data_IF_336535418410
#
_entry.id   IF_336535418410
#
_cell.length_a   1.000
_cell.length_b   1.000
_cell.length_c   1.000
_cell.angle_alpha   90.00
_cell.angle_beta   90.00
_cell.angle_gamma   90.00
#
_symmetry.space_group_name_H-M   'P 1'
#
loop_
_entity.id
_entity.type
_entity.pdbx_description
1 polymer ?
#
# COMPACT_ATOMS: atom_id res chain seq x y z
N UNK A 1 1.75 2.03 19.72
CA UNK A 1 0.51 0.37 20.01
C UNK A 1 -0.36 0.82 20.28
N UNK A 2 -1.58 0.41 19.67
CA UNK A 2 -3.12 0.42 20.58
C UNK A 2 -3.05 -0.78 20.71
N UNK A 3 -3.72 -1.58 22.20
CA UNK A 3 -3.83 -2.71 22.29
C UNK A 3 -5.33 -2.88 22.77
N UNK A 4 -6.35 -3.61 21.97
CA UNK A 4 -8.01 -4.25 22.45
C UNK A 4 -7.81 -5.59 21.81
N UNK A 5 -9.28 -6.34 22.69
CA UNK A 5 -9.09 -7.70 22.55
C UNK A 5 -9.58 -7.93 21.44
N UNK A 6 -10.24 -7.15 20.43
CA UNK A 6 -10.75 -7.48 19.37
C UNK A 6 -9.69 -7.12 18.16
N UNK A 7 -8.72 -6.92 18.56
CA UNK A 7 -7.64 -7.16 17.37
C UNK A 7 -6.47 -8.33 17.56
N UNK A 8 -7.01 -9.34 18.95
CA UNK A 8 -5.78 -10.41 18.94
C UNK A 8 -5.27 -11.18 17.62
N UNK A 9 -6.43 -11.30 16.97
CA UNK A 9 -7.17 -12.39 16.06
C UNK A 9 -6.57 -11.63 14.57
N UNK A 10 -6.48 -10.31 14.25
CA UNK A 10 -6.54 -10.16 13.16
C UNK A 10 -5.52 -8.36 13.95
N UNK A 11 -4.65 -8.26 13.35
CA UNK A 11 -3.81 -7.07 13.73
C UNK A 11 -4.05 -6.22 12.24
N UNK A 12 -3.83 -5.10 13.13
CA UNK A 12 -3.46 -3.94 12.13
C UNK A 12 -2.91 -3.02 12.00
N UNK A 13 -2.05 -2.48 10.73
CA UNK A 13 -0.72 -1.62 10.87
C UNK A 13 -1.25 -0.11 9.99
N UNK A 14 -0.82 0.42 10.26
CA UNK A 14 -1.12 1.99 9.78
C UNK A 14 0.34 2.87 9.67
N UNK A 15 0.54 2.93 8.47
CA UNK A 15 1.53 3.56 7.67
C UNK A 15 1.21 5.13 7.15
N UNK A 16 2.18 5.91 7.56
CA UNK A 16 1.91 7.64 7.20
C UNK A 16 3.30 7.80 6.02
N UNK A 17 3.30 8.18 4.71
CA UNK A 17 4.17 8.79 4.18
C UNK A 17 4.12 10.15 3.77
N UNK A 18 5.21 10.20 4.18
CA UNK A 18 5.07 12.34 3.63
C UNK A 18 6.57 12.72 2.69
N UNK A 19 6.13 12.89 1.64
CA UNK A 19 6.80 13.56 0.23
C UNK A 19 6.55 14.81 0.03
N UNK A 20 7.72 15.49 -0.89
CA UNK A 20 8.10 16.75 -1.57
C UNK A 20 8.23 17.01 -2.81
N UNK A 21 7.63 17.57 -3.77
CA UNK A 21 8.12 17.68 -5.14
C UNK A 21 8.07 19.06 -5.50
N UNK A 22 8.60 19.56 -6.36
CA UNK A 22 8.86 20.59 -7.53
C UNK A 22 7.24 20.99 -7.65
N UNK A 23 6.00 21.57 -7.46
CA UNK A 23 5.31 22.55 -8.04
C UNK A 23 4.94 21.69 -9.21
N UNK A 24 5.59 22.04 -10.12
CA UNK A 24 5.93 22.00 -12.05
C UNK A 24 6.33 20.23 -12.12
N UNK A 25 6.62 19.93 -11.01
CA UNK A 25 6.60 18.15 -11.62
C UNK A 25 5.39 17.26 -11.06
N UNK A 26 4.44 17.87 -10.69
CA UNK A 26 3.03 17.52 -10.42
C UNK A 26 2.31 17.66 -11.42
N UNK A 27 1.86 16.31 -12.20
CA UNK A 27 1.48 16.15 -13.28
C UNK A 27 -0.29 15.69 -12.93
N UNK A 28 -1.07 16.19 -13.05
CA UNK A 28 -2.61 15.49 -13.09
C UNK A 28 -3.32 15.61 -14.40
N UNK A 29 -3.12 14.67 -14.82
CA UNK A 29 -3.61 14.76 -16.35
C UNK A 29 -4.66 13.39 -16.52
N UNK A 30 -5.25 13.26 -17.42
CA UNK A 30 -6.49 11.94 -17.79
C UNK A 30 -5.17 11.45 -19.04
N UNK A 31 -5.86 9.47 -18.42
CA UNK A 31 -5.43 9.26 -19.77
C UNK A 31 -6.54 9.08 -21.11
N UNK A 32 -6.02 9.31 -21.91
CA UNK A 32 -6.27 9.72 -23.56
C UNK A 32 -6.02 8.40 -24.55
N UNK A 33 -7.34 7.87 -25.07
CA UNK A 33 -7.25 6.84 -26.12
C UNK A 33 -6.22 6.97 -26.95
N UNK A 34 -4.94 6.05 -27.05
CA UNK A 34 -4.32 5.75 -27.76
C UNK A 34 -2.53 5.58 -26.76
N UNK A 35 -2.82 6.10 -25.95
CA UNK A 35 -1.95 6.27 -24.68
C UNK A 35 -1.58 5.14 -23.86
N UNK A 36 -0.44 4.65 -24.03
CA UNK A 36 0.29 3.61 -23.14
C UNK A 36 0.85 3.33 -22.17
N UNK A 37 0.76 2.14 -21.81
CA UNK A 37 1.36 1.78 -20.14
C UNK A 37 1.92 0.83 -20.39
N UNK A 38 2.80 1.51 -19.41
CA UNK A 38 4.30 1.00 -19.58
C UNK A 38 4.42 -0.03 -17.62
N UNK A 39 5.07 -1.10 -17.64
CA UNK A 39 5.29 -1.95 -16.84
C UNK A 39 6.32 -1.43 -16.20
N UNK A 40 6.63 -0.90 -15.02
CA UNK A 40 7.79 -0.76 -14.78
C UNK A 40 8.70 -1.48 -13.90
N UNK A 41 9.64 -1.83 -13.80
CA UNK A 41 10.08 -2.55 -12.05
C UNK A 41 10.52 -4.04 -12.18
N UNK A 42 9.87 -5.14 -11.15
CA UNK A 42 10.44 -5.71 -10.90
C UNK A 42 9.28 -7.14 -11.71
N UNK A 43 9.80 -8.10 -12.19
CA UNK A 43 9.32 -9.51 -12.71
C UNK A 43 8.20 -10.07 -11.81
N UNK A 44 7.47 -10.60 -12.40
CA UNK A 44 5.90 -11.26 -12.16
C UNK A 44 6.16 -12.64 -11.45
N UNK A 45 6.00 -12.82 -10.44
CA UNK A 45 5.96 -14.57 -9.72
C UNK A 45 4.47 -14.92 -9.26
N UNK A 46 4.25 -15.39 -8.60
CA UNK A 46 3.52 -15.85 -7.95
C UNK A 46 2.89 -15.22 -6.51
N UNK A 47 3.74 -14.16 -6.54
CA UNK A 47 3.36 -13.42 -4.95
C UNK A 47 2.17 -12.27 -4.78
N UNK A 48 1.29 -13.15 -3.76
CA UNK A 48 0.19 -12.77 -3.42
C UNK A 48 -1.10 -12.99 -4.06
N UNK A 49 -0.96 -14.36 -5.05
CA UNK A 49 -1.84 -14.38 -6.21
C UNK A 49 -2.88 -15.34 -5.17
N UNK A 50 -2.75 -15.28 -3.77
CA UNK A 50 -4.09 -15.51 -2.46
C UNK A 50 -4.94 -14.74 -2.49
N UNK A 51 -4.21 -13.18 -2.36
CA UNK A 51 -4.86 -11.99 -2.31
C UNK A 51 -5.43 -11.51 -0.68
N UNK A 52 -5.74 -10.99 -0.81
CA UNK A 52 -6.52 -10.23 0.70
C UNK A 52 -7.53 -11.68 1.66
N UNK A 53 -7.91 -12.27 0.84
CA UNK A 53 -8.47 -13.60 1.36
C UNK A 53 -7.53 -14.33 1.98
N UNK A 54 -5.92 -14.68 1.15
CA UNK A 54 -4.95 -15.74 2.07
C UNK A 54 -4.51 -15.30 2.91
N UNK A 55 -4.12 -13.64 2.87
CA UNK A 55 -3.63 -12.89 4.07
C UNK A 55 -4.23 -12.87 5.32
N UNK A 56 -6.17 -13.54 5.20
CA UNK A 56 -6.55 -13.25 6.64
C UNK A 56 -7.24 -14.92 6.86
N UNK A 57 -6.42 -15.74 6.23
CA UNK A 57 -6.53 -17.28 6.72
C UNK A 57 -5.98 -17.15 7.86
N UNK A 58 -6.16 -18.09 9.10
CA UNK A 58 -5.25 -18.72 9.99
C UNK A 58 -3.92 -19.05 9.33
N UNK A 59 -2.92 -18.99 10.04
CA UNK A 59 -1.57 -19.57 9.72
C UNK A 59 -1.36 -20.40 10.36
N UNK A 60 -1.09 -21.94 10.16
CA UNK A 60 -0.68 -22.77 10.85
C UNK A 60 0.98 -22.99 10.55
N UNK A 61 1.66 -24.02 11.19
CA UNK A 61 2.92 -24.92 10.47
C UNK A 61 3.18 -25.31 8.96
N UNK A 62 1.96 -25.73 8.50
CA UNK A 62 1.95 -26.37 7.26
C UNK A 62 1.46 -24.94 6.01
N UNK A 63 1.42 -23.81 6.58
CA UNK A 63 1.17 -22.55 5.48
C UNK A 63 2.58 -21.99 4.75
N UNK A 64 4.02 -22.55 5.17
CA UNK A 64 4.84 -21.98 4.49
C UNK A 64 5.09 -22.69 3.44
N UNK A 65 4.90 -24.21 3.50
CA UNK A 65 4.49 -25.71 2.53
C UNK A 65 3.86 -25.19 1.74
N UNK A 66 2.35 -24.58 1.81
CA UNK A 66 1.70 -24.40 1.20
C UNK A 66 1.10 -23.33 0.09
N UNK A 67 1.79 -21.88 1.01
CA UNK A 67 1.71 -20.86 0.67
C UNK A 67 2.95 -19.97 0.67
N UNK A 68 3.88 -20.54 0.52
CA UNK A 68 5.14 -20.16 0.27
C UNK A 68 5.56 -19.33 -0.82
N UNK A 69 5.34 -19.91 -1.89
CA UNK A 69 5.49 -19.16 -3.44
C UNK A 69 4.30 -17.96 -3.42
N UNK A 70 3.31 -17.43 -2.31
CA UNK A 70 2.94 -16.21 -2.53
C UNK A 70 3.19 -15.38 -1.68
N UNK A 71 4.57 -15.67 -0.50
CA UNK A 71 4.62 -14.62 0.00
C UNK A 71 5.21 -13.64 -0.88
N UNK A 72 4.96 -12.39 -0.58
CA UNK A 72 5.50 -11.25 -1.01
C UNK A 72 7.11 -10.74 -0.82
N UNK A 73 7.64 -10.79 -2.11
CA UNK A 73 9.48 -10.47 -1.49
C UNK A 73 9.75 -9.15 -1.41
N UNK A 74 10.34 -8.34 -0.72
CA UNK A 74 10.72 -6.88 -1.59
C UNK A 74 11.96 -7.26 -1.85
N UNK A 75 12.13 -5.84 -2.85
CA UNK A 75 13.45 -5.83 -3.71
C UNK A 75 13.98 -4.49 -3.64
N UNK A 76 14.49 -4.13 -2.42
CA UNK A 76 15.19 -2.72 -1.72
C UNK A 76 15.96 -2.06 -2.96
N UNK A 77 17.07 -2.57 -3.64
CA UNK A 77 17.47 -2.38 -4.94
C UNK A 77 16.95 -1.69 -5.91
N UNK A 78 15.86 -2.63 -6.72
CA UNK A 78 14.53 -2.61 -7.46
C UNK A 78 13.60 -0.86 -7.07
N UNK A 79 13.61 -0.84 -5.76
CA UNK A 79 12.70 0.27 -5.06
C UNK A 79 13.65 1.50 -4.95
N UNK A 80 14.73 1.28 -4.74
CA UNK A 80 15.57 2.34 -5.28
C UNK A 80 15.71 3.07 -6.47
N UNK A 81 15.70 2.24 -7.36
CA UNK A 81 15.84 2.49 -8.57
C UNK A 81 14.65 3.27 -9.21
N UNK A 82 13.40 2.89 -9.05
CA UNK A 82 12.53 3.09 -9.47
C UNK A 82 12.37 4.37 -8.74
N UNK A 83 12.54 4.65 -7.57
CA UNK A 83 12.70 6.20 -6.89
C UNK A 83 13.78 7.19 -7.63
N UNK A 84 14.60 6.59 -7.73
CA UNK A 84 15.61 7.49 -8.37
C UNK A 84 15.11 8.25 -9.77
N UNK A 85 14.25 7.05 -11.04
CA UNK A 85 13.90 7.35 -12.19
C UNK A 85 12.87 8.45 -11.44
N UNK A 86 11.68 8.28 -10.78
CA UNK A 86 10.38 9.44 -10.31
C UNK A 86 10.92 10.67 -10.02
N UNK A 87 12.43 10.48 -9.32
CA UNK A 87 12.64 12.25 -8.83
C UNK A 87 13.34 12.47 -10.25
N UNK A 88 13.88 12.29 -11.36
CA UNK A 88 13.89 13.40 -12.35
C UNK A 88 12.91 13.92 -13.04
N UNK A 89 13.20 15.18 -13.19
CA UNK A 89 12.14 16.01 -13.68
C UNK A 89 11.87 15.99 -14.75
N UNK A 90 12.75 15.33 -15.81
CA UNK A 90 12.31 15.06 -17.16
C UNK A 90 11.47 13.73 -17.31
N UNK A 91 11.43 12.68 -16.20
CA UNK A 91 10.55 11.78 -16.43
C UNK A 91 9.38 11.77 -15.72
N UNK A 92 9.66 12.73 -14.72
CA UNK A 92 8.24 12.35 -14.05
C UNK A 92 7.07 13.51 -14.71
N UNK A 93 7.56 14.07 -15.50
CA UNK A 93 6.60 15.26 -16.20
C UNK A 93 6.30 14.32 -17.83
N UNK A 94 6.77 13.05 -18.10
CA UNK A 94 6.26 12.14 -19.19
C UNK A 94 5.43 11.36 -18.53
N UNK A 95 4.72 11.36 -17.10
CA UNK A 95 4.22 10.41 -16.76
C UNK A 95 2.60 10.89 -16.33
N UNK A 96 1.63 10.78 -17.45
CA UNK A 96 0.19 11.56 -17.04
C UNK A 96 -0.38 10.44 -15.42
N UNK A 97 -0.53 9.23 -15.50
CA UNK A 97 -0.87 8.91 -14.75
C UNK A 97 0.25 7.53 -13.83
N UNK A 98 -0.08 7.11 -12.49
CA UNK A 98 0.51 5.75 -11.87
C UNK A 98 0.10 5.34 -11.10
N UNK A 99 -0.15 4.64 -10.94
CA UNK A 99 0.04 3.17 -10.22
C UNK A 99 1.25 2.28 -9.73
N UNK A 100 0.96 1.71 -8.00
CA UNK A 100 2.01 0.94 -7.81
C UNK A 100 1.22 -0.86 -7.73
N UNK A 101 1.75 -1.56 -7.45
CA UNK A 101 1.18 -2.58 -7.76
C UNK A 101 0.66 -3.70 -6.42
N UNK A 102 -0.15 -3.56 -6.09
CA UNK A 102 -0.68 -4.16 -4.75
C UNK A 102 -1.85 -4.80 -4.90
N UNK A 103 -2.62 -5.33 -4.28
CA UNK A 103 -3.75 -6.26 -4.68
C UNK A 103 -4.46 -6.37 -5.93
N UNK A 104 -4.33 -7.60 -5.98
CA UNK A 104 -5.18 -7.50 -7.40
C UNK A 104 -4.06 -6.90 -9.11
N UNK A 105 -2.87 -7.05 -8.38
CA UNK A 105 -1.74 -6.85 -9.39
C UNK A 105 -2.63 -5.99 -11.03
N UNK A 106 -2.16 -6.85 -12.59
CA UNK A 106 -2.19 -6.28 -13.31
C UNK A 106 -3.77 -5.11 -13.38
N UNK A 107 -4.35 -6.71 -13.03
CA UNK A 107 -6.19 -6.18 -13.58
C UNK A 107 -6.51 -4.93 -12.26
N UNK A 108 -5.57 -4.53 -10.83
CA UNK A 108 -6.20 -3.70 -10.22
C UNK A 108 -5.19 -2.20 -11.28
N UNK A 109 -4.09 -2.16 -10.79
CA UNK A 109 -2.63 -1.29 -10.98
C UNK A 109 -3.45 -1.19 -12.72
N UNK A 110 -2.78 -1.62 -13.51
CA UNK A 110 -3.63 -0.66 -14.62
C UNK A 110 -4.90 -0.50 -14.93
N UNK A 111 -5.81 -1.77 -14.36
CA UNK A 111 -6.88 -1.24 -14.67
C UNK A 111 -7.35 0.14 -14.06
N UNK A 112 -7.46 0.39 -13.26
CA UNK A 112 -7.80 1.65 -12.85
C UNK A 112 -7.05 2.95 -13.44
N UNK A 113 -6.16 2.79 -14.43
CA UNK A 113 -5.71 3.79 -15.07
C UNK A 113 -6.49 4.43 -16.28
N UNK A 114 -7.70 3.82 -16.80
CA UNK A 114 -8.26 4.40 -17.96
C UNK A 114 -9.74 3.17 -17.74
N UNK A 115 -10.58 3.99 -18.27
CA UNK A 115 -11.99 3.74 -18.23
C UNK A 115 -11.90 2.13 -19.47
N UNK A 116 -11.06 2.60 -20.35
CA UNK A 116 -11.22 1.64 -21.83
C UNK A 116 -9.98 1.85 -21.65
N UNK A 117 -9.56 0.18 -21.43
CA UNK A 117 -8.12 -0.86 -21.90
C UNK A 117 -7.82 -2.15 -22.53
N UNK A 118 -6.81 -2.35 -22.97
CA UNK A 118 -6.50 -3.68 -23.41
C UNK A 118 -5.23 -4.29 -22.84
N UNK A 119 -4.77 -4.88 -22.56
CA UNK A 119 -3.69 -5.49 -22.03
C UNK A 119 -3.35 -6.73 -22.46
N UNK A 120 -1.88 -6.80 -23.00
CA UNK A 120 -1.03 -8.29 -23.38
C UNK A 120 -0.47 -8.61 -21.96
N UNK A 121 -0.92 -9.85 -22.13
CA UNK A 121 -0.90 -10.64 -20.51
C UNK A 121 0.74 -11.59 -20.82
N UNK A 122 1.15 -11.65 -22.20
CA UNK A 122 2.45 -12.54 -22.42
C UNK A 122 3.28 -11.22 -22.65
N UNK A 123 3.28 -10.24 -22.69
CA UNK A 123 4.57 -8.87 -22.21
C UNK A 123 4.81 -8.79 -21.19
N UNK A 124 4.03 -9.36 -19.83
CA UNK A 124 4.38 -8.78 -18.60
C UNK A 124 5.55 -9.90 -18.34
N UNK A 125 6.58 -9.16 -17.65
CA UNK A 125 7.89 -9.91 -17.57
C UNK A 125 7.24 -10.83 -16.51
N UNK A 126 8.43 -12.14 -16.33
CA UNK A 126 8.20 -13.25 -15.13
C UNK A 126 9.21 -13.91 -14.99
N UNK A 127 9.29 -13.87 -13.63
CA UNK A 127 10.32 -13.93 -12.89
C UNK A 127 10.77 -15.59 -13.28
N UNK A 128 9.63 -16.47 -13.42
CA UNK A 128 10.26 -18.07 -13.71
C UNK A 128 9.02 -18.53 -14.88
N UNK A 129 9.13 -19.04 -15.67
CA UNK A 129 7.94 -20.14 -16.26
C UNK A 129 6.85 -20.32 -15.83
N UNK A 130 5.84 -20.89 -16.64
CA UNK A 130 4.78 -21.78 -15.43
C UNK A 130 3.36 -20.53 -15.29
N UNK A 131 3.76 -19.47 -15.74
CA UNK A 131 2.68 -18.37 -14.73
C UNK A 131 1.64 -18.93 -15.99
N UNK A 132 0.25 -18.66 -15.30
CA UNK A 132 -1.02 -18.80 -16.47
C UNK A 132 -1.42 -17.76 -16.37
N UNK A 133 -2.69 -17.39 -16.92
CA UNK A 133 -2.95 -15.88 -17.32
C UNK A 133 -3.71 -15.46 -16.10
N UNK A 134 -4.61 -15.87 -15.23
CA UNK A 134 -5.03 -15.86 -13.75
C UNK A 134 -4.02 -14.90 -13.40
N UNK A 135 -2.94 -16.07 -12.82
CA UNK A 135 -1.29 -15.76 -11.77
C UNK A 135 -0.89 -14.49 -12.47
N UNK A 136 -0.85 -14.26 -13.85
CA UNK A 136 0.20 -12.85 -14.48
C UNK A 136 -1.36 -11.99 -14.12
N UNK A 137 -2.28 -11.79 -13.97
CA UNK A 137 -3.73 -11.08 -14.01
C UNK A 137 -3.50 -9.98 -12.64
N UNK A 138 -3.35 -11.27 -11.48
CA UNK A 138 -3.50 -10.81 -10.33
C UNK A 138 -2.09 -10.86 -8.92
N UNK A 139 -1.09 -11.24 -9.55
CA UNK A 139 -0.26 -11.66 -8.92
C UNK A 139 0.05 -9.85 -8.02
N UNK A 140 0.69 -9.71 -7.05
CA UNK A 140 0.92 -8.63 -6.77
C UNK A 140 2.18 -8.64 -6.08
N UNK A 141 3.20 -9.06 -7.28
CA UNK A 141 4.88 -8.77 -6.96
C UNK A 141 5.28 -7.39 -6.79
N UNK A 142 6.01 -7.29 -5.95
CA UNK A 142 6.83 -5.65 -5.54
C UNK A 142 7.37 -4.75 -6.22
N UNK A 143 7.59 -3.87 -6.08
CA UNK A 143 8.99 -2.57 -6.69
C UNK A 143 8.24 -2.66 -8.32
N UNK A 144 7.29 -2.68 -8.25
CA UNK A 144 6.58 -2.42 -10.00
C UNK A 144 5.42 -1.56 -9.94
N UNK A 145 5.78 -0.30 -11.00
CA UNK A 145 5.05 0.32 -11.12
C UNK A 145 4.42 0.20 -12.84
N UNK A 146 3.07 0.48 -12.72
CA UNK A 146 2.34 0.84 -14.20
C UNK A 146 2.71 2.24 -14.27
N UNK A 147 3.09 2.84 -15.39
CA UNK A 147 2.69 4.42 -15.91
C UNK A 147 1.73 4.47 -17.13
N UNK A 148 1.03 5.64 -17.45
CA UNK A 148 0.73 6.46 -18.67
C UNK A 148 1.70 7.42 -19.28
N UNK A 149 2.28 6.91 -20.49
CA UNK A 149 3.03 7.78 -21.24
C UNK A 149 2.23 7.68 -22.73
N UNK A 150 2.39 9.19 -23.29
CA UNK A 150 1.96 9.60 -24.20
C UNK A 150 2.66 8.17 -25.60
N UNK A 151 2.38 8.00 -26.36
CA UNK A 151 3.21 7.06 -27.76
C UNK A 151 4.55 7.77 -27.85
N UNK A 152 4.29 9.14 -28.38
CA UNK A 152 5.67 9.92 -28.70
C UNK A 152 6.44 10.01 -27.66
N UNK A 153 6.33 9.53 -26.76
CA UNK A 153 7.33 9.74 -25.50
C UNK A 153 7.99 8.40 -24.82
N UNK A 154 7.32 7.44 -25.23
CA UNK A 154 7.74 5.99 -24.57
C UNK A 154 9.08 5.55 -24.93
N UNK A 155 9.38 5.70 -26.38
CA UNK A 155 10.66 5.61 -26.49
C UNK A 155 11.72 6.31 -25.53
N UNK A 156 11.59 7.60 -24.92
CA UNK A 156 12.21 8.68 -24.27
C UNK A 156 12.25 7.92 -22.96
N UNK A 157 11.28 7.45 -22.35
CA UNK A 157 10.83 6.72 -21.08
C UNK A 157 11.36 5.92 -20.80
N UNK A 158 11.64 5.02 -21.71
CA UNK A 158 12.34 3.65 -22.26
C UNK A 158 13.95 3.75 -21.43
N UNK A 159 14.10 4.86 -22.63
CA UNK A 159 15.62 5.25 -22.69
C UNK A 159 15.83 5.17 -21.37
N UNK A 160 15.43 6.67 -20.12
CA UNK A 160 15.40 6.77 -19.23
C UNK A 160 15.48 5.57 -18.31
N UNK A 161 14.78 4.89 -17.73
CA UNK A 161 14.54 3.40 -17.53
C UNK A 161 16.14 2.62 -17.18
N UNK A 162 16.22 2.53 -19.18
CA UNK A 162 17.48 1.65 -19.17
C UNK A 162 18.59 2.47 -18.16
N UNK A 163 18.59 3.47 -18.10
CA UNK A 163 19.76 4.36 -17.47
C UNK A 163 19.80 4.35 -16.53
N UNK A 164 18.80 3.75 -15.42
CA UNK A 164 18.51 3.02 -13.75
C UNK A 164 18.46 1.85 -13.81
N UNK A 165 18.76 1.04 -15.08
CA UNK A 165 19.16 -0.05 -15.01
C UNK A 165 17.61 -1.04 -14.68
N UNK A 166 16.34 -0.16 -14.82
CA UNK A 166 15.07 -0.70 -14.67
C UNK A 166 14.68 -1.33 -15.99
N UNK A 167 13.80 -2.29 -16.02
CA UNK A 167 13.01 -3.51 -17.00
C UNK A 167 11.37 -2.35 -16.86
N UNK A 168 11.20 -2.16 -18.40
CA UNK A 168 10.00 -1.42 -18.54
C UNK A 168 9.53 -2.32 -19.92
N UNK A 169 8.65 -2.16 -19.75
CA UNK A 169 7.88 -2.83 -20.90
C UNK A 169 6.30 -2.44 -21.16
N UNK A 170 6.41 -1.62 -22.50
CA UNK A 170 4.59 -1.31 -22.93
C UNK A 170 4.05 -2.99 -23.09
N UNK A 171 3.10 -2.88 -22.02
CA UNK A 171 1.81 -3.86 -22.21
C UNK A 171 0.31 -3.36 -22.24
N UNK A 172 0.20 -2.66 -22.05
CA UNK A 172 -1.05 -2.01 -22.44
C UNK A 172 -1.33 -0.84 -23.41
N UNK A 173 -2.47 -0.63 -24.00
CA UNK A 173 -3.38 0.56 -25.04
C UNK A 173 -4.40 1.26 -24.29
N UNK A 174 -4.81 2.22 -23.81
CA UNK A 174 -5.88 2.95 -23.65
C UNK A 174 -6.52 3.13 -24.95
N UNK A 175 -7.58 2.70 -24.33
CA UNK A 175 -8.85 2.38 -25.74
C UNK A 175 -10.20 3.52 -25.54
N UNK A 176 -11.04 3.49 -26.64
CA UNK A 176 -11.98 4.83 -26.59
C UNK A 176 -13.17 3.81 -26.07
N UNK A 177 -13.18 2.65 -26.30
CA UNK A 177 -14.28 1.98 -25.56
C UNK A 177 -14.38 1.46 -24.26
N UNK A 178 -14.76 2.01 -22.90
CA UNK A 178 -14.99 1.73 -22.02
C UNK A 178 -14.96 0.24 -21.32
N UNK A 179 -14.07 -0.87 -21.48
CA UNK A 179 -13.95 -1.85 -21.41
C UNK A 179 -12.33 -2.13 -20.71
N UNK A 180 -12.41 -3.07 -20.06
CA UNK A 180 -11.18 -3.55 -19.16
C UNK A 180 -11.03 -5.21 -20.22
N UNK A 181 -9.76 -5.10 -21.02
CA UNK A 181 -9.26 -6.45 -21.76
C UNK A 181 -8.48 -7.19 -21.08
N UNK A 182 -8.21 -8.05 -21.08
CA UNK A 182 -7.10 -8.61 -20.85
C UNK A 182 -6.63 -9.57 -21.34
N UNK A 183 -6.04 -9.61 -22.51
CA UNK A 183 -5.57 -11.22 -23.53
C UNK A 183 -4.34 -12.06 -23.32
N UNK A 184 -4.62 -13.53 -23.20
CA UNK A 184 -3.22 -14.30 -22.99
C UNK A 184 -3.66 -15.32 -23.39
N UNK A 185 -2.29 -15.86 -24.29
CA UNK A 185 -2.04 -16.18 -25.63
C UNK A 185 -3.04 -16.19 -26.62
N UNK A 186 -3.51 -14.51 -26.70
CA UNK A 186 -4.16 -14.23 -28.37
C UNK A 186 -5.25 -14.70 -27.62
N UNK A 187 -5.80 -14.63 -27.05
CA UNK A 187 -7.64 -15.16 -26.47
C UNK A 187 -7.58 -13.90 -25.36
N UNK A 188 -8.88 -13.13 -25.27
CA UNK A 188 -9.17 -12.54 -24.01
C UNK A 188 -9.23 -13.23 -23.07
N UNK A 189 -8.93 -13.22 -21.66
CA UNK A 189 -8.83 -14.01 -20.31
C UNK A 189 -10.21 -13.09 -19.59
N UNK A 190 -10.20 -11.84 -19.52
CA UNK A 190 -11.11 -10.98 -18.72
C UNK A 190 -11.38 -10.07 -20.05
N UNK A 191 -12.99 -9.56 -20.67
CA UNK A 191 -13.38 -8.54 -21.19
C UNK A 191 -14.85 -7.97 -20.30
N UNK A 192 -14.78 -7.37 -19.57
CA UNK A 192 -15.27 -6.29 -18.73
C UNK A 192 -16.08 -4.91 -19.00
N UNK A 193 -17.01 -4.71 -19.20
CA UNK A 193 -17.31 -3.51 -19.43
C UNK A 193 -17.44 -2.30 -18.14
N UNK A 194 -16.95 -1.22 -18.44
CA UNK A 194 -15.96 -0.16 -17.45
C UNK A 194 -17.50 0.03 -16.33
N UNK A 195 -18.92 0.09 -17.35
CA UNK A 195 -20.06 0.10 -16.17
C UNK A 195 -20.47 -0.71 -15.14
N UNK A 196 -19.68 -1.85 -15.30
CA UNK A 196 -19.91 -3.48 -14.89
C UNK A 196 -19.13 -3.44 -13.89
N UNK A 197 -17.76 -2.85 -13.56
CA UNK A 197 -16.48 -2.75 -12.42
C UNK A 197 -17.12 -1.33 -11.29
N UNK A 198 -17.51 -0.45 -11.92
CA UNK A 198 -17.80 0.85 -11.07
C UNK A 198 -19.04 0.50 -10.07
N UNK A 199 -19.67 -0.65 -10.97
CA UNK A 199 -21.03 -0.79 -9.80
C UNK A 199 -21.27 -2.11 -9.39
N UNK A 200 -20.24 -3.36 -9.45
CA UNK A 200 -20.22 -4.84 -9.64
C UNK A 200 -21.48 -5.45 -10.30
N UNK A 201 -22.16 -4.90 -11.64
CA UNK A 201 -23.29 -5.15 -11.89
C UNK A 201 -24.68 -4.88 -11.61
N UNK A 202 -24.91 -4.08 -10.12
CA UNK A 202 -25.71 -3.60 -9.67
C UNK A 202 -25.37 -2.27 -8.97
N UNK A 203 -26.60 -1.24 -8.99
CA UNK A 203 -26.86 -0.28 -8.14
C UNK A 203 -26.86 -0.33 -6.42
N UNK A 204 -26.95 -0.12 -5.81
CA UNK A 204 -27.52 -0.42 -4.76
C UNK A 204 -27.42 1.18 -3.76
N UNK A 205 -28.90 1.42 -2.94
CA UNK A 205 -29.28 2.22 -2.76
C UNK A 205 -29.65 1.54 -0.86
N UNK A 206 -28.89 2.14 0.37
CA UNK A 206 -29.16 2.00 1.36
C UNK A 206 -30.08 3.04 2.15
N UNK A 207 -30.56 2.67 2.67
CA UNK A 207 -31.25 3.65 3.52
C UNK A 207 -30.54 3.30 5.44
N UNK A 208 -29.91 4.31 6.05
CA UNK A 208 -29.45 3.84 6.78
C UNK A 208 -30.15 5.12 8.21
N UNK A 209 -30.73 4.58 9.39
CA UNK A 209 -30.74 5.22 10.33
C UNK A 209 -29.67 4.82 11.21
N UNK A 210 -29.03 6.19 11.63
CA UNK A 210 -28.47 6.24 12.73
C UNK A 210 -28.63 6.72 14.26
N UNK A 211 -28.87 5.70 15.28
CA UNK A 211 -29.30 6.06 16.50
C UNK A 211 -27.71 6.41 17.57
N UNK A 212 -27.85 7.64 17.97
CA UNK A 212 -27.18 8.59 18.93
C UNK A 212 -26.78 7.46 20.10
N UNK A 213 -25.62 6.96 20.40
CA UNK A 213 -25.39 6.30 21.89
C UNK A 213 -26.01 7.11 23.17
N UNK A 214 -26.71 6.22 23.87
CA UNK A 214 -27.14 7.05 25.56
C UNK A 214 -25.70 7.67 25.77
N UNK A 215 -26.57 8.58 26.81
CA UNK A 215 -25.26 9.52 27.54
C UNK A 215 -24.81 8.37 28.67
N UNK A 216 -25.53 7.48 28.79
CA UNK A 216 -25.21 6.24 29.66
C UNK A 216 -24.01 5.36 29.13
N UNK A 217 -23.72 5.69 27.58
CA UNK A 217 -22.53 4.91 27.21
C UNK A 217 -21.57 5.94 26.57
N UNK A 218 -21.63 6.96 27.34
CA UNK A 218 -20.75 7.83 27.20
C UNK A 218 -18.90 7.58 27.34
N UNK A 219 -18.38 7.50 26.75
CA UNK A 219 -17.09 6.78 26.56
C UNK A 219 -16.21 7.60 27.98
N UNK A 220 -16.06 9.00 27.88
CA UNK A 220 -15.60 9.88 28.49
C UNK A 220 -16.24 9.90 30.24
N UNK A 221 -17.24 9.74 30.56
CA UNK A 221 -17.52 8.93 32.25
C UNK A 221 -16.97 7.65 32.39
N UNK A 222 -16.62 7.08 31.84
CA UNK A 222 -16.15 5.45 32.27
C UNK A 222 -14.34 5.95 32.69
N UNK A 223 -13.92 5.04 33.48
CA UNK A 223 -12.41 5.02 33.37
C UNK A 223 -12.37 3.36 32.02
N UNK A 224 -11.69 4.35 31.16
CA UNK A 224 -10.88 2.72 30.22
C UNK A 224 -9.90 2.11 30.51
N UNK A 225 -9.05 1.74 31.96
CA UNK A 225 -9.10 1.14 32.67
C UNK A 225 -9.48 0.41 33.85
N UNK A 226 -10.91 -0.27 33.88
CA UNK A 226 -11.98 -0.64 35.15
C UNK A 226 -10.68 -0.79 36.29
N UNK A 227 -10.15 -1.40 36.42
CA UNK A 227 -9.11 -1.63 38.19
C UNK A 227 -9.12 -0.58 38.29
N UNK A 228 -8.57 0.77 38.15
CA UNK A 228 -8.38 1.98 38.39
C UNK A 228 -9.67 2.51 39.25
N UNK A 229 -10.88 2.52 38.35
CA UNK A 229 -11.89 2.96 39.13
C UNK A 229 -12.21 2.38 40.54
N UNK A 230 -12.13 0.71 40.14
CA UNK A 230 -12.37 -0.61 41.29
C UNK A 230 -11.18 0.22 42.66
N UNK A 231 -10.40 0.01 42.43
CA UNK A 231 -9.39 0.88 43.59
C UNK A 231 -8.92 1.75 44.13
N UNK A 232 -9.90 3.07 43.29
CA UNK A 232 -9.95 4.34 44.05
C UNK A 232 -11.21 4.52 44.69
N UNK A 233 -12.30 3.47 44.48
CA UNK A 233 -13.43 3.59 45.46
C UNK A 233 -13.38 2.70 46.43
N UNK A 234 -12.12 1.85 46.56
CA UNK A 234 -11.66 1.10 47.60
C UNK A 234 -10.88 2.18 48.69
N UNK A 235 -10.09 3.38 48.31
CA UNK A 235 -9.49 4.09 48.33
C UNK A 235 -7.62 3.88 48.28
N UNK A 236 -7.42 2.76 47.79
CA UNK A 236 -5.82 2.34 47.25
C UNK A 236 -5.61 2.75 46.39
N UNK A 237 -5.21 4.32 46.50
CA UNK A 237 -4.62 5.29 45.42
C UNK A 237 -3.19 4.27 44.89
N UNK A 238 -2.37 3.87 45.48
CA UNK A 238 -1.33 2.75 44.80
C UNK A 238 -1.54 2.03 43.84
N UNK A 239 -2.59 1.20 44.77
CA UNK A 239 -3.12 -0.14 43.83
C UNK A 239 -3.85 0.55 42.33
N UNK A 240 -4.34 1.67 42.28
CA UNK A 240 -5.24 2.30 41.15
C UNK A 240 -3.89 2.84 40.44
N UNK A 241 -2.69 3.48 40.69
CA UNK A 241 -2.00 3.96 40.20
C UNK A 241 -1.04 2.82 39.57
N UNK A 242 -0.35 2.08 40.25
CA UNK A 242 -0.15 0.57 39.72
C UNK A 242 -1.08 -0.04 38.52
N UNK A 243 -1.96 -0.30 38.36
CA UNK A 243 -3.31 -0.91 38.00
C UNK A 243 -3.19 -0.14 36.12
N UNK A 244 -2.88 1.11 36.51
CA UNK A 244 -3.12 1.87 35.55
C UNK A 244 -1.78 2.35 34.65
N UNK A 245 -0.51 2.14 35.13
CA UNK A 245 1.12 1.52 34.62
C UNK A 245 0.75 0.24 34.29
N UNK A 246 0.16 -0.76 34.33
CA UNK A 246 0.13 -2.38 33.51
C UNK A 246 -0.26 -2.25 33.10
N UNK A 247 -1.41 -0.90 32.37
CA UNK A 247 -1.85 -1.26 31.37
C UNK A 247 -1.46 -1.33 30.00
N UNK A 248 -1.13 -2.25 28.77
CA UNK A 248 -0.53 -2.35 27.84
C UNK A 248 -0.30 -0.95 26.98
N UNK A 249 -1.78 0.23 27.16
CA UNK A 249 -1.96 1.25 26.34
C UNK A 249 -1.23 2.30 26.98
N UNK A 250 -1.12 2.33 28.61
CA UNK A 250 -0.01 3.08 29.55
C UNK A 250 1.25 2.50 29.91
N UNK A 251 1.84 1.79 29.53
CA UNK A 251 2.97 0.95 29.47
C UNK A 251 3.98 1.43 28.88
N UNK A 252 5.49 1.78 29.38
CA UNK A 252 6.09 2.22 28.02
C UNK A 252 6.01 1.00 26.75
N UNK A 253 6.35 1.89 25.63
CA UNK A 253 6.24 0.97 24.26
C UNK A 253 7.68 1.00 23.95
N UNK A 254 8.86 1.30 24.54
CA UNK A 254 9.75 1.58 24.13
C UNK A 254 10.31 0.74 23.30
N UNK A 255 10.62 -0.59 23.71
CA UNK A 255 11.27 -1.62 22.87
C UNK A 255 10.98 -1.61 20.89
N UNK A 256 9.47 -1.98 21.12
CA UNK A 256 9.16 -1.57 19.45
C UNK A 256 9.26 -0.46 18.82
N UNK A 257 8.99 0.96 19.44
CA UNK A 257 9.92 1.95 19.03
C UNK A 257 11.51 2.08 18.52
N UNK A 258 11.96 1.54 19.67
CA UNK A 258 13.51 1.49 19.18
C UNK A 258 14.04 0.40 17.98
N UNK A 259 13.04 -0.86 17.72
CA UNK A 259 13.29 -1.46 17.03
C UNK A 259 13.23 -1.28 15.57
N UNK A 260 11.45 -0.17 15.00
CA UNK A 260 11.34 0.11 13.92
C UNK A 260 11.76 1.61 13.20
N UNK A 261 11.90 2.59 14.23
CA UNK A 261 10.90 3.54 13.92
C UNK A 261 11.88 4.81 14.56
N UNK A 262 12.68 4.94 15.05
CA UNK A 262 14.38 6.02 15.76
C UNK A 262 14.84 6.51 14.53
N UNK A 263 15.16 5.97 13.56
CA UNK A 263 16.22 6.36 12.89
C UNK A 263 15.99 6.28 11.50
N UNK A 264 15.42 5.40 10.72
CA UNK A 264 15.02 4.88 9.60
C UNK A 264 14.85 6.17 8.55
N UNK A 265 15.53 5.90 7.02
CA UNK A 265 15.76 7.17 6.23
C UNK A 265 16.93 8.72 6.95
N UNK A 266 17.31 8.36 8.02
CA UNK A 266 18.17 9.01 8.88
C UNK A 266 17.59 10.42 8.57
N UNK A 267 16.48 11.24 8.86
CA UNK A 267 15.58 11.89 8.85
C UNK A 267 14.70 12.71 9.57
N UNK A 268 15.20 11.65 11.20
CA UNK A 268 14.69 12.35 12.15
C UNK A 268 15.20 13.28 12.97
N UNK A 269 14.45 14.14 13.51
CA UNK A 269 15.03 15.43 14.27
C UNK A 269 15.01 15.26 15.27
N UNK A 270 14.00 15.21 15.86
CA UNK A 270 13.57 14.48 16.98
C UNK A 270 13.22 13.14 17.33
N UNK A 271 14.07 12.56 18.02
CA UNK A 271 14.19 10.61 18.54
C UNK A 271 12.35 10.52 19.30
N UNK A 272 12.14 9.67 18.94
CA UNK A 272 10.63 9.05 20.01
C UNK A 272 10.89 9.71 21.39
N UNK A 273 12.03 8.97 21.74
CA UNK A 273 12.38 9.60 23.87
C UNK A 273 13.27 10.49 23.89
N UNK A 274 13.01 11.18 24.61
CA UNK A 274 14.42 12.36 24.78
C UNK A 274 14.85 12.18 26.50
N UNK A 275 15.37 13.79 26.88
CA UNK A 275 15.47 14.03 28.10
C UNK A 275 16.88 13.49 28.53
N UNK A 276 17.34 13.47 29.71
CA UNK A 276 18.95 13.22 30.23
C UNK A 276 19.48 11.39 29.84
N UNK A 277 18.21 10.72 30.42
CA UNK A 277 18.06 9.48 30.01
C UNK A 277 17.23 8.46 29.19
N UNK A 278 16.62 9.16 28.02
CA UNK A 278 16.28 8.80 26.69
C UNK A 278 15.12 8.43 27.31
N UNK A 279 14.34 8.50 28.50
CA UNK A 279 13.12 7.66 28.89
C UNK A 279 11.80 8.78 28.39
N UNK A 280 11.76 10.30 28.05
CA UNK A 280 10.56 10.82 28.38
C UNK A 280 10.29 10.78 27.02
N UNK A 281 9.08 10.21 26.64
CA UNK A 281 8.19 10.30 25.05
C UNK A 281 7.98 11.43 24.28
N UNK A 282 8.41 11.81 23.37
CA UNK A 282 8.19 13.01 22.71
C UNK A 282 7.02 12.57 21.80
N UNK A 283 6.03 13.38 22.10
CA UNK A 283 4.34 13.44 21.26
C UNK A 283 4.41 13.99 20.04
N UNK A 284 5.00 14.20 19.31
CA UNK A 284 5.38 14.63 17.97
C UNK A 284 6.47 13.95 16.91
N UNK A 285 5.84 14.00 16.13
CA UNK A 285 7.33 13.81 14.96
C UNK A 285 7.60 15.07 14.67
N UNK A 286 9.54 15.15 14.30
CA UNK A 286 9.77 16.01 13.48
C UNK A 286 11.16 15.51 12.53
N UNK A 287 10.91 15.28 11.23
CA UNK A 287 11.85 14.73 10.40
C UNK A 287 12.32 15.60 9.34
N UNK A 288 13.36 15.70 8.56
CA UNK A 288 13.88 16.34 7.71
C UNK A 288 13.60 15.43 5.82
N UNK A 289 12.21 16.51 4.76
CA UNK A 289 11.88 16.35 4.14
C UNK A 289 12.81 15.60 3.50
N UNK A 290 12.95 14.40 2.72
CA UNK A 290 14.12 13.83 1.61
C UNK A 290 14.07 15.00 0.36
N UNK A 291 14.09 16.41 0.55
CA UNK A 291 14.23 17.30 -0.67
C UNK A 291 15.95 17.85 -0.96
N UNK A 292 15.77 18.15 -2.08
CA UNK A 292 17.21 18.59 -2.22
C UNK A 292 17.01 20.02 -1.86
N UNK A 293 17.99 20.80 -0.70
CA UNK A 293 17.70 22.42 -0.45
C UNK A 293 18.48 23.12 -1.67
#
# INVERSE_FOLDING_TARGET
EIYHPSYVAKRMEIGAVMGAAPRRNVIRETSDPGDIIILLGGRTGRDGCGGATGSSKVHTDTSIETCGAEVQKGNAPTERKIQRLFRREEVSRLIKKCNDFGAGGVSVAIGELADGLTVDLDKVPKKYAGLDGTELAISESQERMAVVVDPKDVDTFLGYAKEENLEAVPVAVVTEEPRLVLNWRGKPIVDLKRAFLDTNGAHQETKVKVDIPSEEENYFDKWAVPAVGEKLEEGDVKGAWVALLNDLNVCSQKGLVEMFDSSIGAGSVLMPYGGKYQLTETQTMVAKLPVLA
#
